data_IF_297135246709
#
_entry.id   IF_297135246709
#
_cell.length_a   1.000
_cell.length_b   1.000
_cell.length_c   1.000
_cell.angle_alpha   90.00
_cell.angle_beta   90.00
_cell.angle_gamma   90.00
#
_symmetry.space_group_name_H-M   'P 1'
#
loop_
_entity.id
_entity.type
_entity.pdbx_description
1 polymer ?
#
# COMPACT_ATOMS: atom_id res chain seq x y z
N UNK A 1 -74.95 32.87 33.68
CA UNK A 1 -73.99 31.76 33.88
C UNK A 1 -74.35 30.91 32.93
N UNK A 2 -73.26 30.71 32.20
CA UNK A 2 -72.62 29.53 31.08
C UNK A 2 -71.01 29.86 30.32
N UNK A 3 -70.12 29.58 30.92
CA UNK A 3 -69.13 29.52 30.29
C UNK A 3 -68.89 28.30 29.20
N UNK A 4 -68.74 28.42 27.78
CA UNK A 4 -68.37 27.48 26.99
C UNK A 4 -66.89 27.60 26.47
N UNK A 5 -66.25 26.08 27.22
CA UNK A 5 -64.88 25.86 26.99
C UNK A 5 -64.05 26.29 25.42
N UNK A 6 -63.23 26.75 25.53
CA UNK A 6 -62.23 26.91 24.24
C UNK A 6 -61.82 25.59 23.80
N UNK A 7 -61.82 24.67 22.37
CA UNK A 7 -61.32 23.44 22.39
C UNK A 7 -60.53 23.33 21.35
N UNK A 8 -59.28 24.26 21.55
CA UNK A 8 -58.10 24.05 20.46
C UNK A 8 -58.02 22.89 19.87
N UNK A 9 -58.40 22.97 18.69
CA UNK A 9 -58.08 21.36 17.48
C UNK A 9 -56.75 21.32 17.14
N UNK A 10 -55.56 20.43 17.44
CA UNK A 10 -54.47 20.51 17.11
C UNK A 10 -54.60 20.04 15.78
N UNK A 11 -53.14 20.78 15.22
CA UNK A 11 -53.05 20.80 13.82
C UNK A 11 -51.84 19.31 12.96
N UNK A 12 -52.81 18.34 12.61
CA UNK A 12 -52.45 17.49 11.78
C UNK A 12 -51.26 17.71 10.97
N UNK A 13 -49.91 17.22 10.93
CA UNK A 13 -49.06 17.21 10.22
C UNK A 13 -49.30 16.61 8.91
N UNK A 14 -49.51 17.21 7.68
CA UNK A 14 -49.79 16.03 6.77
C UNK A 14 -47.83 15.57 6.25
N UNK A 15 -47.38 14.91 6.54
CA UNK A 15 -46.30 13.99 5.78
C UNK A 15 -45.79 14.40 4.47
N UNK A 16 -45.16 14.68 4.00
CA UNK A 16 -44.63 15.46 2.92
C UNK A 16 -44.51 13.77 1.87
N UNK A 17 -45.37 13.42 0.46
CA UNK A 17 -44.70 13.29 -0.43
C UNK A 17 -44.02 11.84 -0.49
N UNK A 18 -44.36 10.74 -0.20
CA UNK A 18 -43.73 9.44 -0.65
C UNK A 18 -42.68 9.49 -1.95
N UNK A 19 -42.04 10.33 -2.84
CA UNK A 19 -41.26 10.17 -3.85
C UNK A 19 -40.61 8.76 -4.25
N UNK A 20 -41.65 7.72 -4.44
CA UNK A 20 -41.21 6.20 -4.50
C UNK A 20 -40.29 6.02 -6.27
N UNK A 21 -39.03 6.20 -6.62
CA UNK A 21 -38.95 5.75 -8.06
C UNK A 21 -38.77 4.63 -8.17
N UNK A 22 -39.81 4.18 -9.30
CA UNK A 22 -40.21 3.15 -9.26
C UNK A 22 -38.89 2.46 -10.50
N UNK A 23 -38.01 1.51 -10.45
CA UNK A 23 -37.34 1.02 -11.32
C UNK A 23 -37.81 0.04 -11.83
N UNK A 24 -37.78 0.30 -13.65
CA UNK A 24 -38.37 -0.83 -14.14
C UNK A 24 -36.96 -1.95 -14.06
N UNK A 25 -37.50 -3.56 -14.29
CA UNK A 25 -36.85 -4.30 -13.89
C UNK A 25 -36.87 -4.23 -15.94
N UNK A 26 -35.54 -4.31 -16.13
CA UNK A 26 -34.94 -4.62 -17.44
C UNK A 26 -34.99 -6.01 -17.62
N UNK A 27 -35.61 -7.08 -18.03
CA UNK A 27 -35.32 -8.64 -18.33
C UNK A 27 -33.35 -8.74 -18.99
N UNK A 28 -32.54 -8.93 -18.24
CA UNK A 28 -31.19 -9.20 -18.66
C UNK A 28 -31.18 -10.58 -19.43
N UNK A 29 -30.38 -10.00 -20.47
CA UNK A 29 -30.33 -11.01 -21.61
C UNK A 29 -29.41 -11.57 -21.45
N UNK A 30 -28.98 -12.09 -19.78
CA UNK A 30 -27.54 -13.42 -19.71
C UNK A 30 -28.46 -14.46 -19.62
N UNK A 31 -27.50 -15.53 -20.27
CA UNK A 31 -28.05 -16.95 -20.37
C UNK A 31 -28.29 -17.29 -18.39
N UNK A 32 -29.11 -18.05 -18.43
CA UNK A 32 -28.57 -18.49 -17.10
C UNK A 32 -27.91 -19.96 -16.87
N UNK A 33 -26.89 -19.21 -15.77
CA UNK A 33 -25.86 -20.37 -15.97
C UNK A 33 -26.46 -21.69 -15.80
N UNK A 34 -25.58 -22.36 -16.65
CA UNK A 34 -25.98 -23.62 -16.70
C UNK A 34 -25.70 -24.81 -15.05
N UNK A 35 -26.90 -25.06 -14.92
CA UNK A 35 -26.66 -25.89 -13.81
C UNK A 35 -25.98 -27.00 -14.04
N UNK A 36 -24.86 -27.06 -12.94
CA UNK A 36 -23.95 -28.10 -12.52
C UNK A 36 -24.01 -29.35 -13.04
N UNK A 37 -22.87 -29.66 -13.89
CA UNK A 37 -23.41 -30.65 -14.64
C UNK A 37 -23.23 -32.04 -13.12
N UNK A 38 -23.79 -32.94 -12.43
CA UNK A 38 -23.24 -33.72 -12.08
C UNK A 38 -22.27 -34.79 -12.66
N UNK A 39 -21.13 -34.32 -12.65
CA UNK A 39 -19.83 -35.54 -12.97
C UNK A 39 -19.83 -36.91 -12.32
N UNK A 40 -20.42 -37.54 -12.71
CA UNK A 40 -20.37 -38.79 -11.77
C UNK A 40 -18.79 -39.37 -12.72
N UNK A 41 -17.87 -39.47 -11.86
CA UNK A 41 -16.65 -39.86 -11.77
C UNK A 41 -16.63 -41.14 -11.54
N UNK A 42 -16.97 -42.12 -12.16
CA UNK A 42 -16.45 -43.37 -12.04
C UNK A 42 -14.99 -43.58 -12.24
N UNK A 43 -14.24 -44.26 -11.48
CA UNK A 43 -12.59 -44.54 -11.37
C UNK A 43 -12.56 -45.58 -12.30
N UNK A 44 -12.03 -45.09 -13.30
CA UNK A 44 -11.06 -45.50 -14.37
C UNK A 44 -9.99 -46.97 -13.86
N UNK A 45 -10.31 -47.92 -14.12
CA UNK A 45 -9.08 -49.02 -13.96
C UNK A 45 -8.26 -49.02 -15.03
N UNK A 46 -7.47 -48.17 -14.85
CA UNK A 46 -6.20 -48.52 -16.04
C UNK A 46 -5.84 -50.13 -15.80
N UNK A 47 -5.65 -50.86 -16.83
CA UNK A 47 -4.79 -52.19 -16.94
C UNK A 47 -3.39 -51.92 -17.68
N UNK A 48 -2.80 -51.82 -16.56
CA UNK A 48 -1.27 -51.50 -17.07
C UNK A 48 -1.00 -53.85 -16.84
N UNK A 49 -0.81 -53.92 -18.08
CA UNK A 49 0.14 -55.32 -17.94
C UNK A 49 1.69 -54.91 -17.51
N UNK A 50 1.43 -55.98 -16.31
CA UNK A 50 3.13 -56.32 -16.07
C UNK A 50 3.03 -58.02 -15.65
N UNK A 51 3.74 -58.69 -16.39
CA UNK A 51 4.17 -59.83 -15.69
C UNK A 51 5.19 -60.01 -14.63
N UNK A 52 4.51 -60.87 -13.66
CA UNK A 52 5.25 -61.48 -12.97
C UNK A 52 4.81 -62.02 -11.53
N UNK A 53 5.28 -63.78 -11.63
CA UNK A 53 5.06 -64.00 -10.42
C UNK A 53 4.04 -64.26 -9.35
N UNK A 54 3.23 -64.89 -9.10
CA UNK A 54 2.57 -65.57 -7.79
C UNK A 54 2.72 -64.97 -6.79
N UNK A 55 1.78 -64.72 -5.66
CA UNK A 55 1.58 -64.82 -4.30
C UNK A 55 0.03 -64.44 -3.99
N UNK A 56 0.08 -65.21 -2.86
CA UNK A 56 -1.53 -65.60 -2.14
C UNK A 56 -2.32 -64.14 -2.27
N UNK A 57 -3.56 -64.01 -1.79
CA UNK A 57 -4.20 -62.78 -1.35
C UNK A 57 -4.10 -62.95 -0.20
N UNK A 58 -3.08 -61.68 0.67
CA UNK A 58 -3.12 -61.44 1.50
C UNK A 58 -4.50 -60.11 2.30
N UNK A 59 -5.64 -61.20 2.70
CA UNK A 59 -6.59 -60.29 3.36
C UNK A 59 -5.73 -59.62 4.86
N UNK A 60 -5.88 -58.05 4.16
CA UNK A 60 -5.34 -56.97 5.17
C UNK A 60 -6.66 -57.18 6.20
N UNK A 61 -6.40 -57.65 7.19
CA UNK A 61 -6.78 -57.70 8.58
C UNK A 61 -6.82 -56.26 8.98
N UNK A 62 -7.68 -55.67 8.96
CA UNK A 62 -7.92 -54.33 9.94
C UNK A 62 -7.85 -54.67 11.36
N UNK A 63 -6.03 -54.25 11.74
CA UNK A 63 -5.82 -54.35 13.31
C UNK A 63 -6.46 -53.44 13.82
N UNK A 64 -7.21 -53.48 14.82
CA UNK A 64 -7.60 -51.97 15.65
C UNK A 64 -6.69 -51.96 16.89
N UNK A 65 -5.93 -50.91 16.29
CA UNK A 65 -4.87 -49.97 17.52
C UNK A 65 -5.97 -49.43 18.45
N UNK A 66 -5.76 -50.46 19.79
CA UNK A 66 -6.95 -49.89 20.96
C UNK A 66 -5.96 -48.80 20.94
N UNK A 67 -6.40 -47.63 21.86
CA UNK A 67 -6.28 -46.59 22.30
C UNK A 67 -5.81 -47.12 23.39
N UNK A 68 -4.42 -46.15 23.94
CA UNK A 68 -3.60 -46.62 25.18
C UNK A 68 -4.12 -46.07 26.16
N UNK A 69 -5.38 -44.99 26.00
CA UNK A 69 -5.84 -44.34 27.07
C UNK A 69 -7.29 -44.73 27.36
N UNK A 70 -7.91 -44.86 28.70
CA UNK A 70 -9.31 -45.41 29.08
C UNK A 70 -10.22 -44.34 28.57
N UNK A 71 -11.19 -44.16 28.05
CA UNK A 71 -12.24 -43.89 27.81
C UNK A 71 -12.62 -43.07 28.91
N UNK A 72 -12.42 -41.60 28.85
CA UNK A 72 -12.33 -40.85 30.37
C UNK A 72 -13.61 -39.47 30.07
N UNK A 73 -14.76 -39.40 30.47
CA UNK A 73 -15.85 -38.40 30.86
C UNK A 73 -15.07 -37.50 31.63
N UNK A 74 -14.05 -37.33 32.27
CA UNK A 74 -13.69 -36.10 33.42
C UNK A 74 -12.41 -35.40 32.48
N UNK A 75 -11.47 -35.96 31.26
CA UNK A 75 -10.33 -35.53 30.84
C UNK A 75 -11.04 -34.79 29.55
N UNK A 76 -10.30 -33.54 29.24
CA UNK A 76 -10.77 -32.76 28.08
C UNK A 76 -10.41 -33.81 26.96
N UNK A 77 -11.75 -34.52 26.17
CA UNK A 77 -11.61 -35.00 24.98
C UNK A 77 -11.56 -34.40 23.66
N UNK A 78 -10.89 -33.01 23.82
CA UNK A 78 -10.21 -32.39 22.31
C UNK A 78 -11.83 -31.61 22.15
N UNK A 79 -12.76 -32.06 22.57
CA UNK A 79 -14.10 -31.60 21.86
C UNK A 79 -14.03 -29.94 21.82
N UNK A 80 -13.28 -29.42 20.97
CA UNK A 80 -13.84 -27.83 20.76
C UNK A 80 -15.13 -27.42 20.81
N UNK A 81 -15.47 -26.03 21.47
CA UNK A 81 -15.94 -25.19 21.24
C UNK A 81 -16.45 -24.68 19.53
N UNK A 82 -17.23 -24.89 19.02
CA UNK A 82 -17.97 -24.52 17.46
C UNK A 82 -17.34 -23.08 17.79
N UNK A 83 -17.79 -21.96 18.68
CA UNK A 83 -17.71 -20.78 18.16
C UNK A 83 -16.33 -20.57 18.53
N UNK A 84 -15.34 -21.53 19.93
CA UNK A 84 -13.64 -21.21 19.32
C UNK A 84 -13.20 -21.41 18.12
N UNK A 85 -13.60 -22.34 17.51
CA UNK A 85 -13.43 -22.95 16.31
C UNK A 85 -13.80 -21.76 15.12
N UNK A 86 -14.85 -21.51 15.36
CA UNK A 86 -15.54 -20.06 14.53
C UNK A 86 -14.79 -18.63 14.46
N UNK A 87 -13.99 -18.22 15.82
CA UNK A 87 -13.02 -17.54 16.08
C UNK A 87 -11.54 -17.54 15.59
N UNK A 88 -11.14 -18.97 15.72
CA UNK A 88 -9.98 -19.23 15.22
C UNK A 88 -9.78 -18.82 13.69
N UNK A 89 -10.92 -19.54 12.92
CA UNK A 89 -10.92 -19.68 11.43
C UNK A 89 -11.20 -17.67 11.07
N UNK A 90 -12.21 -17.04 11.56
CA UNK A 90 -12.28 -15.95 11.30
C UNK A 90 -10.61 -14.99 11.90
N UNK A 91 -9.96 -15.15 12.50
CA UNK A 91 -8.89 -14.59 12.95
C UNK A 91 -7.86 -15.12 11.65
N UNK A 92 -8.02 -16.20 11.44
CA UNK A 92 -6.75 -16.38 10.14
C UNK A 92 -7.27 -16.14 8.74
N UNK A 93 -8.66 -16.23 9.07
CA UNK A 93 -9.02 -15.46 7.50
C UNK A 93 -8.88 -14.04 7.64
N UNK A 94 -8.99 -13.24 8.72
CA UNK A 94 -8.46 -11.99 9.12
C UNK A 94 -7.26 -11.57 8.32
N UNK A 95 -6.17 -12.67 9.01
CA UNK A 95 -4.71 -12.45 8.59
C UNK A 95 -4.39 -12.99 7.18
N UNK A 96 -5.46 -13.82 6.85
CA UNK A 96 -5.14 -14.07 5.11
C UNK A 96 -5.87 -12.96 4.29
N UNK A 97 -6.75 -12.46 4.81
CA UNK A 97 -7.85 -11.59 4.07
C UNK A 97 -7.15 -10.13 3.98
N UNK A 98 -6.21 -9.53 4.88
CA UNK A 98 -5.60 -8.49 4.40
C UNK A 98 -6.40 -7.18 5.50
N UNK A 99 -6.26 -7.61 6.53
CA UNK A 99 -6.45 -6.54 7.53
C UNK A 99 -4.99 -5.73 7.43
N UNK A 100 -5.19 -4.41 6.78
CA UNK A 100 -4.46 -3.49 6.32
C UNK A 100 -3.23 -4.44 6.47
N UNK A 101 -2.51 -4.63 5.22
CA UNK A 101 -1.45 -4.17 5.06
C UNK A 101 -0.52 -3.37 5.00
N UNK A 102 -0.27 -2.96 6.63
CA UNK A 102 1.15 -2.16 7.04
C UNK A 102 1.76 -2.79 6.20
N UNK A 103 2.38 -2.29 5.28
CA UNK A 103 3.90 -1.86 4.47
C UNK A 103 4.72 -1.17 6.01
N UNK A 104 6.54 -1.57 6.13
CA UNK A 104 6.56 -1.34 6.91
C UNK A 104 7.57 0.12 5.84
N UNK A 105 8.36 1.05 7.03
CA UNK A 105 8.75 2.09 6.37
C UNK A 105 10.02 1.83 5.27
N UNK A 106 10.43 1.98 4.38
CA UNK A 106 11.30 1.72 3.22
C UNK A 106 12.63 2.67 3.64
N UNK A 107 13.47 2.10 3.87
CA UNK A 107 15.01 2.68 3.96
C UNK A 107 15.39 2.74 2.43
N UNK A 108 15.86 3.69 1.95
CA UNK A 108 16.63 3.80 0.20
C UNK A 108 17.67 4.28 0.47
N UNK A 109 18.44 4.32 1.87
CA UNK A 109 20.10 3.74 1.53
C UNK A 109 20.37 5.23 1.88
N UNK A 110 21.82 5.48 2.80
CA UNK A 110 22.39 6.44 3.00
C UNK A 110 23.45 6.46 2.08
N UNK A 111 24.07 8.03 1.59
CA UNK A 111 25.16 8.87 0.57
C UNK A 111 25.80 10.41 1.37
N UNK A 112 26.86 10.45 1.16
CA UNK A 112 27.63 11.25 1.15
C UNK A 112 27.67 12.23 0.03
N UNK A 113 27.37 13.62 0.45
CA UNK A 113 26.76 14.70 -0.01
C UNK A 113 28.36 15.80 0.17
N UNK A 114 28.96 16.88 -0.80
CA UNK A 114 29.42 17.92 0.19
C UNK A 114 28.61 18.87 -0.69
N UNK A 115 27.12 18.76 -0.82
CA UNK A 115 26.68 20.15 -1.07
C UNK A 115 25.82 21.01 -0.21
N UNK A 116 25.37 22.33 -0.42
CA UNK A 116 24.49 23.46 0.61
C UNK A 116 23.42 22.72 0.46
N UNK A 117 22.71 22.34 -0.80
CA UNK A 117 21.09 22.10 -1.09
C UNK A 117 21.58 20.59 -2.14
N UNK A 118 20.31 19.74 -2.20
CA UNK A 118 19.59 18.54 -2.64
C UNK A 118 18.20 18.97 -3.63
N UNK A 119 18.25 18.67 -4.82
CA UNK A 119 17.16 19.33 -5.22
C UNK A 119 16.47 17.48 -5.25
N UNK A 120 15.45 17.56 -4.85
CA UNK A 120 14.47 16.22 -5.24
C UNK A 120 13.80 16.34 -6.35
N UNK A 121 13.60 15.52 -7.13
CA UNK A 121 12.83 15.44 -8.38
C UNK A 121 12.12 14.19 -8.30
N UNK A 122 10.64 14.32 -7.88
CA UNK A 122 9.57 13.29 -7.58
C UNK A 122 8.82 13.37 -9.32
N UNK A 123 8.40 12.53 -9.95
CA UNK A 123 7.62 12.12 -10.50
C UNK A 123 6.24 10.84 -10.27
N UNK A 124 5.58 10.91 -10.76
CA UNK A 124 4.83 9.41 -10.82
C UNK A 124 5.50 8.39 -11.99
N UNK A 125 5.28 7.48 -11.52
CA UNK A 125 6.21 6.17 -12.47
C UNK A 125 4.88 6.04 -13.34
N UNK A 126 3.82 5.42 -12.99
CA UNK A 126 2.61 4.87 -13.44
C UNK A 126 1.58 5.56 -14.38
N UNK A 127 0.99 6.21 -13.31
CA UNK A 127 0.15 6.82 -14.19
C UNK A 127 -0.74 8.16 -12.87
N UNK A 128 -0.97 8.69 -13.31
CA UNK A 128 -1.13 10.39 -12.81
C UNK A 128 -2.54 10.29 -12.39
N UNK A 129 -3.27 9.36 -11.20
CA UNK A 129 -4.37 8.97 -10.85
C UNK A 129 -4.72 10.04 -9.46
N UNK A 130 -3.85 11.41 -9.00
CA UNK A 130 -3.80 12.04 -7.98
C UNK A 130 -2.77 11.53 -6.65
N UNK A 131 -1.84 10.53 -6.66
CA UNK A 131 -1.20 10.47 -5.77
C UNK A 131 -0.17 11.52 -4.73
N UNK A 132 -0.21 11.82 -3.39
CA UNK A 132 0.04 12.94 -3.05
C UNK A 132 1.29 12.50 -2.26
N UNK A 133 2.35 12.89 -1.84
CA UNK A 133 3.47 12.48 -0.85
C UNK A 133 3.67 13.85 0.21
N UNK A 134 4.18 13.76 0.97
CA UNK A 134 4.36 14.82 1.83
C UNK A 134 6.07 14.55 2.72
N UNK A 135 7.22 15.63 2.33
CA UNK A 135 8.61 15.99 2.21
C UNK A 135 9.14 16.03 3.99
N UNK A 136 9.82 15.76 4.19
CA UNK A 136 10.18 16.05 5.61
C UNK A 136 11.42 16.23 5.59
N UNK A 137 12.13 17.10 6.19
CA UNK A 137 13.76 16.87 6.35
C UNK A 137 13.98 17.00 7.74
N UNK A 138 14.90 16.26 8.77
CA UNK A 138 15.12 15.91 10.13
C UNK A 138 14.02 16.29 10.86
N UNK A 139 12.64 16.21 10.26
CA UNK A 139 11.15 16.42 11.51
C UNK A 139 10.95 17.76 10.52
N UNK A 140 11.10 18.31 9.97
CA UNK A 140 10.61 19.55 9.48
C UNK A 140 10.03 19.23 7.92
N UNK A 141 8.86 20.09 8.02
CA UNK A 141 8.03 19.85 6.96
C UNK A 141 8.42 20.75 6.09
N UNK A 142 9.29 20.33 4.71
CA UNK A 142 9.59 21.56 3.81
C UNK A 142 8.27 21.05 2.58
N UNK A 143 7.93 20.44 2.48
CA UNK A 143 6.45 19.85 1.28
C UNK A 143 5.46 19.28 1.81
N UNK A 144 4.58 20.34 2.50
CA UNK A 144 3.06 19.66 3.41
C UNK A 144 2.14 18.71 2.11
N UNK A 145 1.82 18.94 0.58
CA UNK A 145 1.21 18.07 0.03
C UNK A 145 2.07 18.34 -1.32
N UNK A 146 2.49 17.49 -1.94
CA UNK A 146 3.28 17.42 -3.77
C UNK A 146 2.07 16.64 -4.29
N UNK A 147 1.30 17.25 -5.07
CA UNK A 147 0.82 15.99 -6.15
C UNK A 147 1.74 15.67 -6.82
N UNK A 148 1.83 14.30 -6.95
CA UNK A 148 3.04 13.86 -8.09
C UNK A 148 1.64 13.56 -9.44
N UNK A 149 2.52 13.62 -11.09
CA UNK A 149 2.75 14.24 -11.80
C UNK A 149 2.99 12.99 -12.93
N UNK A 150 2.69 13.54 -14.37
CA UNK A 150 4.11 12.26 -15.25
C UNK A 150 5.20 13.54 -15.44
N UNK A 151 4.86 14.81 -15.15
CA UNK A 151 6.18 15.65 -15.19
C UNK A 151 7.04 15.40 -13.75
N UNK A 152 8.03 15.97 -14.25
CA UNK A 152 9.26 15.95 -12.66
C UNK A 152 8.78 17.41 -12.60
N UNK A 153 8.62 17.16 -10.91
CA UNK A 153 8.56 18.00 -10.37
C UNK A 153 9.49 18.18 -9.22
N UNK A 154 10.31 19.47 -8.77
CA UNK A 154 11.55 19.68 -8.44
C UNK A 154 11.26 20.34 -6.97
N UNK A 155 11.83 19.63 -5.71
CA UNK A 155 11.69 20.36 -4.44
C UNK A 155 13.29 20.69 -4.10
N UNK A 156 13.30 21.98 -3.81
CA UNK A 156 14.75 22.71 -3.21
C UNK A 156 15.08 22.40 -1.81
N UNK A 157 16.17 20.99 -1.40
CA UNK A 157 15.83 21.10 -0.24
C UNK A 157 17.60 21.17 0.57
N UNK A 158 17.34 22.26 1.88
CA UNK A 158 18.98 22.34 2.05
C UNK A 158 19.16 22.01 3.12
N UNK A 159 20.23 21.68 2.78
CA UNK A 159 20.90 20.46 4.38
C UNK A 159 22.07 21.00 5.00
N UNK A 160 21.67 21.02 6.34
CA UNK A 160 22.42 21.28 7.38
C UNK A 160 23.85 20.87 7.36
N UNK A 161 24.97 21.19 8.25
CA UNK A 161 26.73 20.24 8.06
C UNK A 161 25.84 19.45 9.29
N UNK A 162 26.28 17.75 8.58
CA UNK A 162 26.32 16.57 9.31
C UNK A 162 25.08 15.65 8.62
N UNK A 163 24.50 15.19 9.54
CA UNK A 163 23.24 13.92 9.34
C UNK A 163 22.09 14.73 9.00
N UNK A 164 21.60 14.33 7.78
CA UNK A 164 20.10 14.73 7.41
C UNK A 164 19.53 13.55 6.92
N UNK A 165 18.21 13.70 7.67
CA UNK A 165 17.51 12.60 7.20
C UNK A 165 16.41 13.03 6.46
N UNK A 166 16.02 12.51 4.73
CA UNK A 166 14.81 13.00 4.49
C UNK A 166 13.98 12.09 4.66
N UNK A 167 12.59 12.31 4.91
CA UNK A 167 11.99 11.48 5.28
C UNK A 167 10.05 11.87 3.92
N UNK A 168 9.67 11.05 3.11
CA UNK A 168 8.98 11.32 2.08
C UNK A 168 7.99 10.27 2.55
N UNK A 169 6.48 10.78 2.90
CA UNK A 169 5.39 10.30 3.32
C UNK A 169 4.32 10.16 2.42
N UNK A 170 3.97 8.77 1.65
CA UNK A 170 2.68 8.67 1.03
C UNK A 170 1.51 9.20 1.85
N UNK A 171 0.74 10.70 1.38
CA UNK A 171 -0.23 10.86 1.80
C UNK A 171 -1.54 10.26 1.53
N UNK A 172 -1.82 9.62 0.74
CA UNK A 172 -2.44 8.62 -0.11
C UNK A 172 -2.02 7.47 -1.13
N UNK A 173 -2.96 6.55 -1.59
CA UNK A 173 -2.78 5.59 -2.65
C UNK A 173 -3.77 6.89 -3.28
N UNK A 174 -3.45 6.39 -4.87
CA UNK A 174 -3.84 7.11 -5.83
C UNK A 174 -5.67 6.32 -5.81
N UNK A 175 -6.49 6.72 -7.51
CA UNK A 175 -7.12 5.61 -7.71
C UNK A 175 -7.37 4.28 -8.01
N UNK A 176 -5.82 4.32 -8.51
CA UNK A 176 -5.07 2.66 -8.69
C UNK A 176 -3.67 2.05 -7.87
N UNK A 177 -4.65 1.45 -6.74
CA UNK A 177 -3.47 1.03 -6.19
C UNK A 177 -2.20 1.89 -5.33
N UNK A 178 -1.28 0.73 -4.76
CA UNK A 178 -0.38 1.61 -3.97
C UNK A 178 0.46 3.06 -4.86
N UNK A 179 0.67 3.75 -4.36
CA UNK A 179 1.53 5.18 -4.25
C UNK A 179 2.76 5.06 -5.25
N UNK A 180 2.91 5.29 -6.58
CA UNK A 180 3.69 4.56 -7.10
C UNK A 180 4.70 5.73 -7.61
N UNK A 181 5.70 6.05 -6.81
CA UNK A 181 6.84 7.50 -7.61
C UNK A 181 8.09 7.07 -7.77
N UNK A 182 8.70 7.85 -8.09
CA UNK A 182 10.72 7.78 -8.65
C UNK A 182 10.63 9.15 -8.19
N UNK A 183 11.59 8.84 -6.98
CA UNK A 183 12.71 9.99 -6.60
C UNK A 183 13.72 9.85 -7.58
N UNK A 184 14.37 11.04 -7.74
CA UNK A 184 15.95 11.11 -8.16
C UNK A 184 16.50 12.58 -7.43
N UNK A 185 17.51 12.36 -6.85
CA UNK A 185 18.21 13.07 -6.29
C UNK A 185 19.23 13.80 -6.97
N UNK A 186 19.00 14.88 -6.83
CA UNK A 186 20.73 15.51 -8.06
C UNK A 186 21.52 16.34 -6.67
N UNK A 187 22.36 16.67 -6.98
CA UNK A 187 23.51 17.47 -6.37
C UNK A 187 23.33 19.35 -6.91
N UNK A 188 24.17 20.02 -6.22
CA UNK A 188 24.14 21.04 -6.89
C UNK A 188 24.34 21.45 -8.31
N UNK A 189 25.70 20.81 -8.21
CA UNK A 189 26.11 20.84 -9.74
C UNK A 189 25.50 19.66 -10.98
N UNK A 190 24.17 19.47 -10.18
CA UNK A 190 23.27 18.29 -11.54
C UNK A 190 23.65 17.11 -11.11
N UNK A 191 24.57 16.49 -10.67
CA UNK A 191 24.84 14.74 -10.67
C UNK A 191 23.87 14.59 -9.97
N UNK A 192 23.69 13.17 -10.34
CA UNK A 192 22.73 12.17 -10.06
C UNK A 192 23.69 11.70 -8.47
N UNK A 193 22.85 12.14 -7.31
CA UNK A 193 23.18 11.12 -6.02
C UNK A 193 22.39 9.74 -5.94
N UNK A 194 20.98 10.32 -6.20
CA UNK A 194 20.08 8.33 -5.97
C UNK A 194 18.97 9.02 -7.28
N UNK A 195 18.60 7.77 -7.96
CA UNK A 195 17.63 7.48 -8.21
C UNK A 195 16.61 5.94 -8.03
N UNK A 196 15.58 6.33 -7.32
CA UNK A 196 15.02 4.63 -7.10
C UNK A 196 13.27 5.27 -6.97
N UNK A 197 12.79 4.08 -7.23
CA UNK A 197 11.31 4.07 -7.45
C UNK A 197 10.81 3.22 -6.41
N UNK A 198 9.39 3.65 -5.99
CA UNK A 198 8.96 3.21 -4.97
C UNK A 198 7.65 2.52 -4.78
N UNK A 199 7.09 2.17 -4.42
CA UNK A 199 5.79 1.75 -4.42
C UNK A 199 5.02 1.35 -3.15
N UNK A 200 4.52 2.52 -2.33
CA UNK A 200 4.26 2.79 -0.57
C UNK A 200 2.86 2.72 -0.78
N UNK A 201 2.51 2.32 0.45
CA UNK A 201 0.93 2.07 1.38
C UNK A 201 0.79 3.34 1.32
N UNK A 202 -0.87 4.00 2.12
CA UNK A 202 -0.60 5.11 2.36
C UNK A 202 0.04 5.44 4.43
N UNK A 203 0.46 6.28 4.64
CA UNK A 203 1.10 6.26 5.87
C UNK A 203 2.97 6.12 6.09
N UNK A 204 3.02 5.15 5.12
CA UNK A 204 4.64 4.57 5.21
C UNK A 204 5.40 5.79 4.39
N UNK A 205 7.02 5.74 4.78
CA UNK A 205 7.57 6.27 5.06
C UNK A 205 8.44 6.13 4.38
N UNK A 206 9.31 7.04 3.53
CA UNK A 206 10.48 6.42 2.64
C UNK A 206 11.33 7.26 3.52
N UNK A 207 12.87 6.58 3.56
CA UNK A 207 13.61 7.49 4.75
C UNK A 207 15.21 7.26 3.60
N UNK A 208 15.45 8.45 3.41
CA UNK A 208 17.27 9.02 2.77
C UNK A 208 17.95 9.58 3.45
N UNK A 209 18.98 9.64 3.97
CA UNK A 209 20.10 9.74 4.89
C UNK A 209 21.23 10.70 4.27
N UNK A 210 21.18 11.36 4.24
CA UNK A 210 22.50 12.25 3.51
C UNK A 210 23.72 12.85 5.17
N UNK A 211 24.53 12.57 4.87
CA UNK A 211 26.05 13.01 5.39
C UNK A 211 26.62 13.75 4.29
N UNK A 212 26.37 15.35 5.24
CA UNK A 212 27.01 16.46 4.40
C UNK A 212 28.51 16.62 5.28
N UNK A 213 29.37 16.43 4.42
CA UNK A 213 30.80 16.91 4.72
C UNK A 213 30.72 18.18 4.73
N UNK A 214 30.68 19.26 5.62
CA UNK A 214 31.03 20.77 5.83
C UNK A 214 31.37 21.43 4.34
N UNK A 215 31.07 21.79 3.44
CA UNK A 215 31.81 22.79 2.15
C UNK A 215 31.98 23.78 2.88
N UNK A 216 32.84 24.40 3.07
CA UNK A 216 33.68 26.18 3.17
C UNK A 216 33.16 26.42 1.72
N UNK A 217 32.40 27.15 0.93
CA UNK A 217 32.31 27.89 -0.19
C UNK A 217 33.48 28.95 -0.26
N UNK A 218 34.66 28.44 -0.47
CA UNK A 218 35.58 29.58 -1.07
C UNK A 218 34.96 30.47 -2.20
N UNK A 219 34.12 31.58 -1.89
CA UNK A 219 33.55 32.41 -2.31
C UNK A 219 35.11 33.01 -3.56
N UNK A 220 34.50 32.67 -4.95
CA UNK A 220 35.30 32.96 -5.76
C UNK A 220 35.11 34.64 -6.44
N UNK A 221 36.15 35.35 -5.87
CA UNK A 221 36.10 36.60 -5.55
C UNK A 221 35.95 37.32 -7.34
N UNK A 222 35.39 38.07 -7.48
CA UNK A 222 35.11 38.59 -8.96
C UNK A 222 36.11 39.61 -9.09
N UNK A 223 37.39 39.26 -9.34
CA UNK A 223 37.86 40.57 -9.16
C UNK A 223 39.59 39.96 -10.45
N UNK A 224 38.99 39.57 -11.67
CA UNK A 224 39.82 38.75 -12.87
C UNK A 224 39.28 39.24 -13.79
N UNK A 225 38.79 40.59 -14.46
CA UNK A 225 38.35 41.31 -15.55
C UNK A 225 38.87 42.79 -15.28
N UNK A 226 39.40 42.75 -15.35
CA UNK A 226 39.65 44.42 -15.51
C UNK A 226 41.28 44.86 -15.28
N UNK A 227 41.66 44.00 -16.42
CA UNK A 227 43.21 44.74 -17.12
C UNK A 227 43.39 44.18 -18.45
N UNK A 228 42.96 45.27 -19.11
CA UNK A 228 43.17 44.65 -21.07
C UNK A 228 43.31 46.57 -21.85
N UNK A 229 43.62 47.24 -20.88
CA UNK A 229 43.94 48.42 -21.44
C UNK A 229 45.48 48.58 -21.49
N UNK A 230 46.19 48.16 -22.49
CA UNK A 230 47.61 48.81 -22.72
C UNK A 230 47.82 48.84 -24.09
N UNK A 231 48.08 50.63 -24.21
CA UNK A 231 48.73 50.95 -25.76
C UNK A 231 49.75 50.01 -26.54
N UNK A 232 49.85 49.71 -27.60
CA UNK A 232 50.45 50.06 -28.23
C UNK A 232 50.75 50.66 -29.53
N UNK A 233 51.58 52.07 -29.90
CA UNK A 233 52.26 52.78 -30.79
C UNK A 233 52.67 52.20 -32.02
N UNK A 234 53.12 52.86 -33.01
CA UNK A 234 53.97 52.84 -34.14
C UNK A 234 54.24 51.58 -34.86
N UNK A 235 53.62 51.40 -36.54
CA UNK A 235 54.12 52.36 -37.58
C UNK A 235 52.98 52.56 -38.63
#
# INVERSE_FOLDING_TARGET
MSFSQEKEKAKEVKDKENKSIRIPAEPSKIKKDSIPVKIKVAPKLDKEEDKSSGESEEKKKFIFKESEKPFSMTEQDGLKDPGEIFEKRWSKDLEKGGVIKTMSDQFLGEHRVDTKFVNIVCRDHEYPDGDRVRIYINGYIVQNNLLLRSDYRRVEVNLSEGKNTIEIEALNQGESGPNTAEFIVYDDKGKVISSKEWNLLTGVKAIIVFHNEKVTIEEKTSEEDKSSGDQASNN
#
